data_IF_313078953687
#
_entry.id   IF_313078953687
#
_cell.length_a   1.000
_cell.length_b   1.000
_cell.length_c   1.000
_cell.angle_alpha   90.00
_cell.angle_beta   90.00
_cell.angle_gamma   90.00
#
_symmetry.space_group_name_H-M   'P 1'
#
loop_
_entity.id
_entity.type
_entity.pdbx_description
1 polymer ?
#
# COMPACT_ATOMS: atom_id res chain seq x y z
N UNK A 1 19.24 6.75 -39.26
CA UNK A 1 17.64 6.44 -39.21
C UNK A 1 17.23 5.63 -38.77
N UNK A 2 17.78 4.46 -38.82
CA UNK A 2 17.34 3.26 -38.49
C UNK A 2 17.55 3.24 -36.73
N UNK A 3 18.68 3.68 -36.12
CA UNK A 3 18.96 3.85 -34.96
C UNK A 3 18.20 4.32 -34.26
N UNK A 4 17.72 5.56 -35.00
CA UNK A 4 17.17 6.62 -33.62
C UNK A 4 15.62 6.22 -33.41
N UNK A 5 15.03 5.51 -34.89
CA UNK A 5 13.78 4.80 -34.65
C UNK A 5 13.80 3.44 -33.63
N UNK A 6 14.97 2.69 -33.23
CA UNK A 6 15.08 1.91 -32.23
C UNK A 6 15.06 2.67 -30.83
N UNK A 7 16.31 3.33 -30.71
CA UNK A 7 16.19 4.21 -29.66
C UNK A 7 14.87 5.18 -28.92
N UNK A 8 14.28 5.42 -30.07
CA UNK A 8 12.55 5.73 -29.74
C UNK A 8 12.04 4.95 -29.09
N UNK A 9 11.84 3.66 -30.32
CA UNK A 9 11.13 2.69 -29.68
C UNK A 9 11.55 2.18 -28.21
N UNK A 10 12.24 2.06 -27.74
CA UNK A 10 12.99 1.16 -27.02
C UNK A 10 12.45 2.48 -25.05
N UNK A 11 13.00 3.85 -25.31
CA UNK A 11 12.50 4.77 -25.08
C UNK A 11 10.95 4.81 -24.18
N UNK A 12 10.49 4.65 -25.22
CA UNK A 12 8.78 4.30 -25.24
C UNK A 12 8.43 3.17 -24.59
N UNK A 13 8.86 2.42 -25.02
CA UNK A 13 8.43 1.23 -24.29
C UNK A 13 8.94 0.79 -22.88
N UNK A 14 9.78 1.62 -22.51
CA UNK A 14 10.52 1.75 -21.02
C UNK A 14 9.24 2.90 -20.10
N UNK A 15 9.20 4.00 -21.25
CA UNK A 15 7.98 5.09 -20.60
C UNK A 15 6.75 4.67 -20.03
N UNK A 16 6.50 4.08 -21.15
CA UNK A 16 5.06 2.90 -21.03
C UNK A 16 5.18 2.47 -19.38
N UNK A 17 5.69 1.37 -19.77
CA UNK A 17 6.18 0.78 -18.41
C UNK A 17 6.16 1.12 -17.19
N UNK A 18 6.63 2.07 -16.76
CA UNK A 18 7.13 3.11 -15.64
C UNK A 18 5.79 4.00 -15.45
N UNK A 19 4.45 4.27 -16.17
CA UNK A 19 3.65 5.31 -16.13
C UNK A 19 1.86 4.51 -15.41
N UNK A 20 2.21 3.69 -14.75
CA UNK A 20 1.30 3.15 -14.48
C UNK A 20 1.49 2.33 -13.09
N UNK A 21 2.79 2.49 -12.74
CA UNK A 21 2.66 2.27 -10.96
C UNK A 21 3.07 3.51 -10.46
N UNK A 22 1.78 3.45 -9.22
CA UNK A 22 1.58 3.96 -8.07
C UNK A 22 3.44 3.48 -7.24
N UNK A 23 3.85 4.69 -7.22
CA UNK A 23 5.36 4.53 -6.16
C UNK A 23 4.62 4.63 -4.90
N UNK A 24 4.81 3.76 -4.09
CA UNK A 24 4.74 3.88 -2.70
C UNK A 24 5.84 3.97 -2.17
N UNK A 25 5.99 5.06 -1.17
CA UNK A 25 6.92 5.18 0.05
C UNK A 25 7.81 3.96 0.56
N UNK A 26 8.64 3.81 1.33
CA UNK A 26 9.32 3.04 1.89
C UNK A 26 8.46 2.24 3.14
N UNK A 27 8.20 1.04 2.86
CA UNK A 27 7.37 0.09 3.95
C UNK A 27 6.29 0.88 3.27
N UNK A 28 5.93 0.76 2.35
CA UNK A 28 4.52 0.62 2.34
C UNK A 28 4.39 -0.15 0.65
N UNK A 29 3.25 -0.68 0.42
CA UNK A 29 2.83 -1.54 -0.52
C UNK A 29 1.56 -1.06 -1.70
N UNK A 30 1.58 -0.80 -2.47
CA UNK A 30 0.37 -0.93 -3.62
C UNK A 30 -0.93 -1.96 -3.41
N UNK A 31 -1.88 -1.53 -3.01
CA UNK A 31 -2.72 -2.42 -2.95
C UNK A 31 -3.93 -2.07 -4.22
N UNK A 32 -4.58 -2.65 -4.37
CA UNK A 32 -5.69 -2.41 -5.88
C UNK A 32 -6.91 -3.13 -5.24
N UNK A 33 -8.12 -1.89 -5.07
CA UNK A 33 -9.25 -2.26 -4.85
C UNK A 33 -10.26 -1.29 -5.25
N UNK A 34 -11.21 -2.02 -5.78
CA UNK A 34 -12.45 -1.22 -6.12
C UNK A 34 -13.68 -0.33 -4.99
N UNK A 35 -13.05 -0.40 -4.21
CA UNK A 35 -14.34 -0.29 -2.45
C UNK A 35 -13.75 0.44 -1.63
N UNK A 36 -12.43 1.19 -1.64
CA UNK A 36 -11.92 1.90 -1.03
C UNK A 36 -12.47 2.96 0.04
N UNK A 37 -13.49 3.16 -0.82
CA UNK A 37 -14.68 4.09 -0.22
C UNK A 37 -15.27 3.20 1.04
N UNK A 38 -15.81 2.12 0.85
CA UNK A 38 -16.66 1.02 1.93
C UNK A 38 -15.44 0.76 2.65
N UNK A 39 -14.47 0.22 1.97
CA UNK A 39 -13.33 -0.64 3.01
C UNK A 39 -12.71 0.02 3.90
N UNK A 40 -12.04 1.31 3.75
CA UNK A 40 -11.01 2.27 4.13
C UNK A 40 -9.95 1.62 4.48
N UNK A 41 -8.91 2.29 3.94
CA UNK A 41 -7.52 1.91 3.71
C UNK A 41 -6.93 1.60 5.31
N UNK A 42 -7.45 1.85 6.51
CA UNK A 42 -7.05 1.26 7.73
C UNK A 42 -7.66 -0.37 7.81
N UNK A 43 -8.09 -0.91 6.80
CA UNK A 43 -8.53 -2.55 6.58
C UNK A 43 -7.15 -3.39 6.32
N UNK A 44 -6.47 -2.66 5.60
CA UNK A 44 -5.22 -3.11 5.04
C UNK A 44 -3.99 -3.17 6.09
N UNK A 45 -4.13 -1.98 6.89
CA UNK A 45 -2.96 -1.74 7.74
C UNK A 45 -3.29 -1.00 9.64
N UNK A 46 -2.42 -1.30 10.23
CA UNK A 46 -2.72 -1.16 11.81
C UNK A 46 -2.08 0.39 11.43
N UNK A 47 -2.41 1.33 12.70
CA UNK A 47 -1.94 2.45 13.32
C UNK A 47 -1.11 2.22 14.54
N UNK A 48 -0.56 3.76 15.08
CA UNK A 48 -0.33 3.50 16.44
C UNK A 48 -1.01 3.69 17.35
N UNK A 49 -2.65 3.59 17.17
CA UNK A 49 -3.61 4.41 17.66
C UNK A 49 -4.69 2.65 17.74
N UNK A 50 -4.29 2.29 16.34
CA UNK A 50 -5.38 0.95 16.38
C UNK A 50 -4.31 -0.34 15.55
N UNK A 51 -3.15 -0.64 16.50
CA UNK A 51 -2.31 -1.62 15.76
C UNK A 51 -2.91 -2.40 14.67
N UNK A 52 -3.94 -3.58 15.13
CA UNK A 52 -4.39 -4.51 14.80
C UNK A 52 -5.58 -3.57 13.56
N UNK A 53 -4.91 -4.35 12.32
CA UNK A 53 -6.05 -3.71 10.78
C UNK A 53 -7.40 -4.29 11.40
N UNK A 54 -8.29 -3.99 10.81
CA UNK A 54 -9.72 -4.19 10.93
C UNK A 54 -9.95 -5.69 10.75
N UNK A 55 -11.16 -6.79 11.44
CA UNK A 55 -10.72 -7.78 10.84
C UNK A 55 -12.01 -8.38 10.26
N UNK A 56 -13.28 -7.24 10.18
CA UNK A 56 -14.18 -7.48 9.82
C UNK A 56 -14.20 -6.69 8.24
N UNK A 57 -13.44 -6.42 7.37
CA UNK A 57 -13.37 -5.66 6.17
C UNK A 57 -13.90 -6.36 4.93
N UNK A 58 -14.68 -5.80 3.93
CA UNK A 58 -15.07 -6.41 3.06
C UNK A 58 -13.84 -6.34 1.84
N UNK A 59 -14.00 -7.89 1.45
CA UNK A 59 -12.26 -7.85 0.60
C UNK A 59 -12.40 -7.16 -1.01
N UNK A 60 -11.52 -6.75 -0.90
CA UNK A 60 -11.23 -6.51 -2.60
C UNK A 60 -11.64 -7.29 -3.09
N UNK A 61 -12.07 -6.60 -4.35
CA UNK A 61 -12.89 -7.33 -5.43
C UNK A 61 -12.41 -7.02 -6.86
N UNK A 62 -10.96 -7.05 -7.41
CA UNK A 62 -10.46 -6.31 -8.22
C UNK A 62 -10.00 -7.91 -9.05
N UNK A 63 -10.81 -8.44 -10.08
CA UNK A 63 -10.66 -9.55 -10.69
C UNK A 63 -10.21 -9.16 -11.93
N UNK A 64 -9.05 -9.25 -12.89
CA UNK A 64 -8.68 -9.01 -14.10
C UNK A 64 -9.32 -10.20 -15.01
N UNK A 65 -10.06 -10.84 -14.84
CA UNK A 65 -10.87 -11.60 -15.69
C UNK A 65 -12.36 -11.56 -15.72
N UNK A 66 -13.31 -10.43 -15.46
CA UNK A 66 -14.62 -10.15 -15.85
C UNK A 66 -14.74 -9.19 -17.26
N UNK A 67 -13.83 -8.45 -17.22
CA UNK A 67 -14.10 -7.64 -18.33
C UNK A 67 -15.01 -6.54 -17.86
N UNK A 68 -15.29 -6.16 -16.55
CA UNK A 68 -15.94 -4.89 -16.01
C UNK A 68 -14.94 -4.13 -15.88
N UNK A 69 -15.36 -2.59 -16.67
CA UNK A 69 -14.38 -1.28 -16.04
C UNK A 69 -14.33 -0.75 -14.64
N UNK A 70 -14.14 -2.11 -13.92
CA UNK A 70 -14.18 -1.90 -12.61
C UNK A 70 -12.82 -1.21 -12.34
N UNK A 71 -12.92 0.77 -12.23
CA UNK A 71 -11.58 1.32 -11.54
C UNK A 71 -11.32 1.00 -10.28
N UNK A 72 -10.29 -0.07 -10.57
CA UNK A 72 -9.90 -0.43 -9.25
C UNK A 72 -8.57 1.00 -8.96
N UNK A 73 -8.86 1.61 -7.97
CA UNK A 73 -8.16 2.71 -7.43
C UNK A 73 -7.43 2.16 -6.90
N UNK A 74 -5.50 2.46 -7.02
CA UNK A 74 -4.61 1.92 -6.29
C UNK A 74 -4.50 2.87 -5.30
N UNK A 75 -3.97 2.18 -3.92
CA UNK A 75 -3.55 2.91 -2.73
C UNK A 75 -2.39 2.40 -2.36
N UNK A 76 -1.21 3.01 -1.40
CA UNK A 76 -0.54 3.18 -0.66
C UNK A 76 -0.73 2.44 0.78
N UNK A 77 -0.36 1.32 0.89
CA UNK A 77 -0.89 0.40 2.48
C UNK A 77 0.84 0.10 3.05
N UNK A 78 0.82 0.45 4.09
CA UNK A 78 2.00 0.28 4.94
C UNK A 78 1.53 -1.42 4.57
N UNK A 79 3.28 -1.77 5.07
CA UNK A 79 3.47 -3.42 4.76
C UNK A 79 3.43 -3.81 6.46
N UNK A 80 3.22 -5.36 6.09
CA UNK A 80 2.21 -6.21 7.33
C UNK A 80 2.95 -5.96 8.74
N UNK A 81 4.22 -5.69 8.59
CA UNK A 81 5.34 -5.40 9.65
C UNK A 81 5.24 -3.90 10.67
N UNK A 82 4.45 -2.94 9.30
CA UNK A 82 4.80 -1.71 10.30
C UNK A 82 3.49 -1.43 10.08
N UNK A 83 3.14 -0.18 10.64
CA UNK A 83 2.43 0.57 11.49
C UNK A 83 2.49 2.19 11.25
N UNK A 84 1.04 2.68 10.43
CA UNK A 84 1.02 3.81 9.75
C UNK A 84 1.30 4.47 11.06
N UNK A 85 2.18 5.86 11.66
CA UNK A 85 2.26 6.89 12.32
C UNK A 85 1.27 8.24 12.21
N UNK A 86 1.62 8.47 13.35
CA UNK A 86 0.82 10.05 13.14
C UNK A 86 1.11 11.38 12.14
N UNK A 87 2.53 11.02 11.65
CA UNK A 87 2.97 11.90 10.33
C UNK A 87 2.45 11.55 8.74
N UNK A 88 1.69 10.62 8.99
CA UNK A 88 1.45 9.46 7.97
C UNK A 88 2.74 8.33 7.31
N UNK A 89 4.20 8.07 7.98
CA UNK A 89 4.75 7.51 7.62
C UNK A 89 4.75 6.00 7.72
N UNK A 90 4.95 4.81 8.14
CA UNK A 90 4.98 3.35 8.03
C UNK A 90 6.49 3.19 8.53
N UNK A 91 6.47 2.60 9.54
CA UNK A 91 7.42 2.84 10.47
C UNK A 91 7.32 1.29 11.29
N UNK A 92 8.37 0.52 12.29
CA UNK A 92 8.32 -0.13 13.06
C UNK A 92 7.23 -0.11 14.69
N UNK A 93 6.12 -0.93 14.74
CA UNK A 93 5.64 -0.19 15.90
C UNK A 93 6.50 -0.41 17.12
N UNK A 94 7.49 -0.21 17.17
CA UNK A 94 8.56 0.17 18.37
C UNK A 94 9.08 1.61 18.03
N UNK A 95 8.86 2.45 17.10
CA UNK A 95 8.61 3.81 16.89
C UNK A 95 7.62 4.44 17.41
N UNK A 96 6.27 3.92 17.66
CA UNK A 96 5.14 4.40 17.71
C UNK A 96 4.91 5.16 19.43
N UNK A 97 4.26 5.97 19.69
CA UNK A 97 4.50 7.08 20.81
C UNK A 97 4.20 6.19 22.10
N UNK A 98 4.85 6.59 23.40
CA UNK A 98 4.59 5.71 24.35
C UNK A 98 3.25 6.20 24.73
N UNK A 99 2.57 4.74 25.56
CA UNK A 99 1.39 4.80 25.59
C UNK A 99 0.24 3.96 24.61
N UNK A 100 0.73 4.10 23.32
CA UNK A 100 0.35 3.26 22.00
C UNK A 100 -0.09 1.53 22.25
N UNK A 101 -1.10 1.64 22.14
CA UNK A 101 -1.40 -0.32 22.66
C UNK A 101 -0.44 -1.40 21.70
N UNK A 102 0.79 -1.72 21.45
CA UNK A 102 1.22 -2.27 20.16
C UNK A 102 2.33 -2.98 20.82
N UNK A 103 2.30 -2.90 21.90
CA UNK A 103 3.04 -4.07 23.08
C UNK A 103 3.07 -5.40 22.70
N UNK A 104 1.74 -6.01 21.77
CA UNK A 104 1.67 -7.35 21.59
C UNK A 104 2.30 -7.51 20.41
N UNK A 105 2.70 -6.71 19.57
CA UNK A 105 3.85 -6.58 18.53
C UNK A 105 5.10 -6.65 18.45
N UNK A 106 5.33 -6.31 19.86
CA UNK A 106 6.99 -5.95 20.22
C UNK A 106 7.26 -7.55 20.85
N UNK A 107 8.47 -8.00 20.59
CA UNK A 107 9.06 -9.07 20.84
C UNK A 107 9.64 -8.87 22.21
N UNK A 108 9.67 -9.83 23.17
CA UNK A 108 10.11 -9.63 24.56
C UNK A 108 9.82 -8.18 25.29
N UNK A 109 8.48 -7.97 25.58
CA UNK A 109 7.82 -6.73 26.22
C UNK A 109 8.62 -5.89 26.43
N UNK A 110 9.37 -4.85 24.96
CA UNK A 110 9.59 -3.74 25.35
C UNK A 110 8.23 -2.77 24.93
N UNK A 111 7.95 -1.93 25.55
CA UNK A 111 7.51 -0.69 25.65
C UNK A 111 8.01 0.32 26.92
#
# INVERSE_FOLDING_TARGET
MKIFILVLLVAVLFYVNSADQLTCKANERPVRCNNWASRNKSCEEGSCQSPTPQPDCEKCQCFDEDGSEEDCEVECVCVYSTLRHPDGDCRDPSDCPVGSPVKHLLPDGRK
#
